data_IF_191704280464
#
_entry.id   IF_191704280464
#
_cell.length_a   1.000
_cell.length_b   1.000
_cell.length_c   1.000
_cell.angle_alpha   90.00
_cell.angle_beta   90.00
_cell.angle_gamma   90.00
#
_symmetry.space_group_name_H-M   'P 1'
#
loop_
_entity.id
_entity.type
_entity.pdbx_description
1 polymer ?
#
# COMPACT_ATOMS: atom_id res chain seq x y z
N UNK A 1 -25.62 -20.55 -7.07
CA UNK A 1 -25.20 -19.78 -7.74
C UNK A 1 -23.96 -19.02 -6.81
N UNK A 2 -24.23 -18.91 -5.64
CA UNK A 2 -23.10 -18.54 -4.81
C UNK A 2 -22.26 -19.30 -4.17
N UNK A 3 -23.19 -20.72 -3.87
CA UNK A 3 -22.08 -21.74 -3.60
C UNK A 3 -21.17 -22.40 -4.30
N UNK A 4 -21.57 -22.64 -5.72
CA UNK A 4 -20.97 -22.72 -6.58
C UNK A 4 -19.40 -22.53 -6.84
N UNK A 5 -19.41 -20.90 -7.10
CA UNK A 5 -18.44 -20.25 -6.92
C UNK A 5 -17.41 -19.89 -5.68
N UNK A 6 -17.98 -20.69 -4.44
CA UNK A 6 -17.01 -20.64 -3.38
C UNK A 6 -16.48 -22.02 -3.27
N UNK A 7 -16.65 -22.71 -3.49
CA UNK A 7 -16.20 -24.42 -4.04
C UNK A 7 -15.24 -24.37 -4.93
N UNK A 8 -15.29 -23.82 -6.22
CA UNK A 8 -14.48 -23.70 -7.67
C UNK A 8 -12.73 -22.41 -6.76
N UNK A 9 -13.58 -22.09 -5.83
CA UNK A 9 -12.37 -21.18 -5.16
C UNK A 9 -11.70 -21.53 -4.59
N UNK A 10 -11.99 -22.40 -3.55
CA UNK A 10 -11.50 -23.42 -2.55
C UNK A 10 -10.75 -24.63 -2.87
N UNK A 11 -11.02 -25.27 -4.28
CA UNK A 11 -10.78 -26.13 -4.73
C UNK A 11 -9.59 -25.31 -6.08
N UNK A 12 -9.51 -24.05 -6.20
CA UNK A 12 -8.52 -23.70 -6.77
C UNK A 12 -7.49 -23.16 -5.90
N UNK A 13 -7.13 -23.00 -4.54
CA UNK A 13 -6.57 -22.42 -3.24
C UNK A 13 -6.20 -23.84 -2.37
N UNK A 14 -6.92 -24.65 -2.99
CA UNK A 14 -6.17 -26.41 -2.15
C UNK A 14 -5.27 -26.83 -2.97
N UNK A 15 -5.40 -26.69 -4.75
CA UNK A 15 -4.83 -27.07 -5.66
C UNK A 15 -3.55 -26.23 -5.85
N UNK A 16 -3.42 -24.57 -5.54
CA UNK A 16 -2.33 -24.15 -5.72
C UNK A 16 -1.48 -24.25 -4.14
N UNK A 17 -1.99 -24.81 -3.45
CA UNK A 17 -1.17 -24.92 -1.65
C UNK A 17 -0.80 -26.45 -1.90
N UNK A 18 -1.34 -27.21 -2.82
CA UNK A 18 -0.90 -28.20 -2.61
C UNK A 18 0.50 -28.45 -3.94
N UNK A 19 0.62 -27.53 -5.15
CA UNK A 19 1.23 -27.23 -5.89
C UNK A 19 2.74 -26.49 -5.26
N UNK A 20 2.47 -26.03 -4.50
CA UNK A 20 3.19 -24.82 -3.54
C UNK A 20 4.02 -25.65 -2.43
N UNK A 21 3.54 -27.18 -2.24
CA UNK A 21 4.33 -27.61 -1.20
C UNK A 21 5.10 -28.79 -1.60
N UNK A 22 5.42 -28.71 -2.83
CA UNK A 22 6.35 -29.64 -3.55
C UNK A 22 8.03 -28.41 -3.73
N UNK A 23 7.98 -27.04 -3.44
CA UNK A 23 9.03 -26.55 -3.31
C UNK A 23 9.40 -26.42 -2.24
N UNK A 24 10.31 -27.22 -1.44
CA UNK A 24 10.87 -27.29 -0.38
C UNK A 24 12.27 -26.39 -0.38
N UNK A 25 12.95 -26.07 0.45
CA UNK A 25 14.28 -25.27 0.45
C UNK A 25 15.16 -26.21 0.35
N UNK A 26 16.11 -26.09 -1.02
CA UNK A 26 17.29 -26.74 -1.24
C UNK A 26 18.31 -25.78 -2.15
N UNK A 27 18.91 -27.00 -3.29
CA UNK A 27 19.90 -26.32 -3.70
C UNK A 27 19.69 -26.92 -5.86
N UNK A 28 19.60 -26.00 -6.28
CA UNK A 28 19.65 -25.85 -7.88
C UNK A 28 20.96 -26.36 -8.56
N UNK A 29 21.35 -27.84 -8.40
CA UNK A 29 22.60 -27.81 -9.45
C UNK A 29 22.84 -27.45 -10.76
N UNK A 30 23.01 -26.69 -11.47
CA UNK A 30 23.23 -26.67 -13.03
C UNK A 30 24.78 -26.61 -13.01
N UNK A 31 24.49 -27.79 -13.92
CA UNK A 31 26.29 -29.03 -14.52
C UNK A 31 25.72 -29.52 -16.44
N UNK A 32 27.14 -29.63 -17.30
CA UNK A 32 26.82 -30.21 -18.46
C UNK A 32 26.20 -28.46 -19.48
N UNK A 33 26.60 -27.33 -19.14
CA UNK A 33 26.22 -26.11 -19.76
C UNK A 33 26.76 -26.62 -21.62
N UNK A 34 25.83 -26.21 -22.73
CA UNK A 34 26.30 -26.29 -23.41
C UNK A 34 25.55 -25.17 -24.29
N UNK A 35 25.97 -24.40 -24.88
CA UNK A 35 25.45 -23.45 -25.73
C UNK A 35 25.64 -23.80 -27.51
N UNK A 36 24.71 -24.05 -28.86
CA UNK A 36 24.78 -24.02 -29.79
C UNK A 36 23.99 -23.07 -30.93
N UNK A 37 24.32 -23.01 -32.13
CA UNK A 37 24.07 -22.30 -33.10
C UNK A 37 23.56 -21.19 -32.68
N UNK A 38 24.74 -20.46 -32.17
CA UNK A 38 24.51 -18.62 -31.54
C UNK A 38 24.91 -18.12 -33.13
N UNK A 39 24.17 -16.68 -33.04
CA UNK A 39 24.49 -15.86 -34.38
C UNK A 39 25.61 -15.45 -34.13
N UNK A 40 26.10 -15.09 -35.02
CA UNK A 40 27.89 -14.04 -34.94
C UNK A 40 27.19 -12.89 -34.65
N UNK A 41 27.58 -12.06 -33.76
CA UNK A 41 27.50 -10.66 -33.51
C UNK A 41 28.19 -9.80 -33.79
N UNK A 42 29.57 -10.39 -33.65
CA UNK A 42 30.44 -9.01 -33.92
C UNK A 42 31.05 -8.88 -35.40
N UNK A 43 31.43 -8.09 -36.16
CA UNK A 43 31.51 -8.01 -37.64
C UNK A 43 33.02 -7.88 -37.98
N UNK A 44 33.81 -8.66 -36.76
CA UNK A 44 35.29 -8.70 -37.47
C UNK A 44 35.85 -10.14 -36.05
N UNK A 45 35.34 -11.06 -36.37
CA UNK A 45 35.52 -12.65 -35.26
C UNK A 45 34.43 -13.63 -35.44
N UNK A 46 33.79 -14.39 -34.49
CA UNK A 46 32.62 -14.88 -33.84
C UNK A 46 32.56 -14.29 -32.43
N UNK A 47 31.19 -15.07 -32.40
CA UNK A 47 30.54 -14.68 -30.54
C UNK A 47 32.00 -14.97 -29.50
N UNK A 48 31.95 -14.33 -28.79
CA UNK A 48 32.65 -14.69 -27.42
C UNK A 48 31.57 -15.12 -26.34
N UNK A 49 31.04 -16.16 -26.13
CA UNK A 49 29.46 -16.12 -25.38
C UNK A 49 29.62 -16.71 -24.01
N UNK A 50 29.25 -16.02 -23.00
CA UNK A 50 28.93 -16.46 -21.70
C UNK A 50 27.51 -16.68 -21.71
N UNK A 51 27.06 -17.51 -20.49
CA UNK A 51 25.76 -18.04 -20.14
C UNK A 51 25.60 -17.38 -18.48
N UNK A 52 24.79 -16.65 -17.94
CA UNK A 52 24.42 -15.75 -17.01
C UNK A 52 22.73 -16.85 -16.74
N UNK A 53 22.99 -17.45 -15.22
CA UNK A 53 21.57 -17.75 -14.73
C UNK A 53 21.27 -17.25 -13.52
N UNK A 54 19.96 -16.60 -13.81
CA UNK A 54 19.57 -15.74 -12.38
C UNK A 54 18.09 -16.75 -11.76
N UNK A 55 18.59 -16.53 -10.32
CA UNK A 55 17.38 -17.29 -9.79
C UNK A 55 17.17 -16.59 -8.79
N UNK A 56 15.89 -15.90 -8.23
CA UNK A 56 15.71 -15.11 -7.70
C UNK A 56 16.59 -13.72 -7.50
N UNK A 57 17.23 -13.71 -6.36
CA UNK A 57 17.92 -12.60 -6.41
C UNK A 57 19.73 -13.15 -6.33
N UNK A 58 19.62 -14.56 -6.88
CA UNK A 58 21.10 -14.96 -6.82
C UNK A 58 21.80 -14.80 -8.42
N UNK A 59 22.97 -14.30 -9.26
CA UNK A 59 22.93 -14.56 -10.16
C UNK A 59 24.29 -15.57 -10.28
N UNK A 60 24.69 -16.26 -11.32
CA UNK A 60 25.48 -17.31 -11.44
C UNK A 60 26.26 -17.13 -13.11
N UNK A 61 27.44 -17.19 -13.65
CA UNK A 61 27.80 -17.04 -15.04
C UNK A 61 29.38 -18.16 -15.51
N UNK A 62 29.23 -18.39 -16.22
CA UNK A 62 30.11 -19.25 -16.86
C UNK A 62 31.31 -18.42 -16.87
N UNK A 63 32.66 -19.15 -17.23
CA UNK A 63 33.48 -18.49 -18.30
C UNK A 63 33.02 -17.78 -19.76
N UNK A 64 33.71 -16.87 -20.20
CA UNK A 64 33.83 -16.41 -21.43
C UNK A 64 34.09 -17.65 -22.31
N UNK A 65 33.68 -17.75 -23.15
CA UNK A 65 33.96 -18.66 -24.80
C UNK A 65 34.57 -17.58 -25.66
N UNK A 66 35.81 -18.20 -26.49
CA UNK A 66 36.36 -17.38 -27.22
C UNK A 66 35.98 -17.89 -29.18
N UNK A 67 35.61 -16.69 -29.67
CA UNK A 67 35.23 -16.55 -31.06
C UNK A 67 34.78 -18.00 -31.57
N UNK A 68 33.68 -18.02 -30.83
CA UNK A 68 32.76 -19.77 -31.02
C UNK A 68 31.37 -19.70 -31.27
N UNK A 69 30.86 -20.71 -31.96
CA UNK A 69 29.11 -20.38 -31.97
C UNK A 69 28.34 -21.92 -31.41
N UNK A 70 29.75 -22.45 -30.51
CA UNK A 70 28.80 -23.56 -30.11
C UNK A 70 30.52 -24.32 -29.28
N UNK A 71 29.32 -24.10 -27.53
CA UNK A 71 30.49 -24.50 -26.98
C UNK A 71 30.20 -25.26 -25.81
N UNK A 72 30.90 -26.05 -25.09
CA UNK A 72 30.72 -27.08 -23.75
C UNK A 72 31.50 -26.28 -22.42
N UNK A 73 30.67 -25.89 -21.80
CA UNK A 73 31.07 -25.48 -20.54
C UNK A 73 31.57 -26.63 -19.27
N UNK A 74 32.11 -28.02 -19.65
CA UNK A 74 31.61 -29.58 -19.10
C UNK A 74 32.33 -29.18 -17.77
N UNK A 75 33.34 -28.53 -17.20
CA UNK A 75 33.95 -28.17 -16.12
C UNK A 75 33.41 -27.54 -15.11
N UNK A 76 32.40 -26.64 -15.66
CA UNK A 76 31.35 -25.28 -14.86
C UNK A 76 29.98 -26.45 -13.87
N UNK A 77 30.00 -26.09 -12.88
CA UNK A 77 28.91 -26.05 -12.26
C UNK A 77 28.49 -25.31 -11.09
N UNK A 78 27.21 -24.67 -10.85
CA UNK A 78 26.94 -23.74 -10.08
C UNK A 78 25.78 -24.30 -9.36
N UNK A 79 26.11 -24.15 -7.40
CA UNK A 79 25.21 -24.44 -6.33
C UNK A 79 24.34 -23.07 -6.42
N UNK A 80 22.91 -23.17 -6.69
CA UNK A 80 22.18 -22.13 -6.39
C UNK A 80 21.37 -22.57 -5.16
N UNK A 81 20.84 -21.64 -4.08
CA UNK A 81 20.29 -21.99 -3.27
C UNK A 81 18.20 -21.24 -3.37
N UNK A 82 17.53 -22.51 -3.30
CA UNK A 82 16.37 -22.49 -3.68
C UNK A 82 15.36 -22.02 -2.37
N UNK A 83 14.97 -21.08 -1.92
CA UNK A 83 14.06 -20.87 -0.79
C UNK A 83 12.75 -19.72 -1.26
N UNK A 84 11.83 -19.91 -0.97
CA UNK A 84 10.47 -18.79 -1.48
C UNK A 84 10.73 -17.32 -1.59
N UNK A 85 11.98 -17.24 -0.32
CA UNK A 85 12.10 -15.62 0.20
C UNK A 85 13.52 -15.19 -0.98
N UNK A 86 14.36 -15.89 -1.62
CA UNK A 86 15.52 -15.79 -2.64
C UNK A 86 14.64 -15.74 -3.76
N UNK A 87 13.58 -15.83 -3.92
CA UNK A 87 13.37 -16.66 -5.07
C UNK A 87 12.48 -15.71 -5.60
N UNK A 88 11.82 -14.55 -4.53
CA UNK A 88 10.86 -13.63 -4.65
C UNK A 88 9.34 -14.02 -5.38
N UNK A 89 8.77 -15.01 -5.32
CA UNK A 89 8.32 -15.25 -5.35
C UNK A 89 7.71 -16.16 -7.08
N UNK A 90 9.00 -16.21 -7.93
CA UNK A 90 9.24 -16.88 -8.95
C UNK A 90 9.30 -18.14 -8.99
N UNK A 91 9.48 -19.25 -9.86
CA UNK A 91 9.67 -20.43 -9.58
C UNK A 91 10.75 -21.26 -10.61
N UNK A 92 11.58 -20.28 -11.57
CA UNK A 92 12.09 -20.53 -12.65
C UNK A 92 13.43 -20.17 -12.64
N UNK A 93 14.21 -20.65 -13.30
CA UNK A 93 15.83 -20.11 -13.56
C UNK A 93 15.32 -19.41 -14.92
N UNK A 94 16.15 -18.14 -14.82
CA UNK A 94 15.99 -17.62 -16.14
C UNK A 94 17.44 -17.76 -16.91
N UNK A 95 17.84 -17.80 -18.00
CA UNK A 95 19.45 -18.04 -18.52
C UNK A 95 19.34 -17.16 -19.81
N UNK A 96 20.41 -16.32 -19.61
CA UNK A 96 20.51 -15.26 -20.73
C UNK A 96 21.85 -15.88 -21.67
N UNK A 97 21.71 -15.77 -22.47
CA UNK A 97 23.60 -16.23 -23.55
C UNK A 97 23.83 -14.43 -23.61
N UNK A 98 24.88 -14.01 -23.83
CA UNK A 98 25.78 -12.67 -23.71
C UNK A 98 26.57 -13.16 -24.69
N UNK A 99 27.14 -12.25 -25.77
CA UNK A 99 28.75 -12.05 -26.48
C UNK A 99 29.15 -11.04 -25.66
N UNK A 100 30.54 -11.59 -25.17
CA UNK A 100 31.38 -10.31 -24.43
C UNK A 100 32.24 -9.88 -25.29
N UNK A 101 31.85 -8.49 -25.18
CA UNK A 101 32.83 -7.53 -25.78
C UNK A 101 34.00 -7.20 -24.66
N UNK A 102 35.25 -7.26 -25.73
CA UNK A 102 36.41 -6.85 -24.63
C UNK A 102 36.37 -5.16 -24.63
N UNK A 103 35.50 -4.35 -25.74
CA UNK A 103 35.48 -2.58 -25.86
C UNK A 103 33.58 -2.74 -26.12
N UNK A 104 33.43 -1.89 -25.01
CA UNK A 104 32.00 -1.44 -25.21
C UNK A 104 31.00 -2.55 -23.84
N UNK A 105 29.42 -2.70 -24.34
CA UNK A 105 28.58 -3.35 -23.80
C UNK A 105 28.63 -4.39 -24.49
N UNK A 106 28.53 -5.46 -23.69
CA UNK A 106 28.34 -6.90 -23.67
C UNK A 106 26.42 -6.81 -25.03
N UNK A 107 26.94 -7.94 -25.71
CA UNK A 107 25.66 -7.90 -26.39
C UNK A 107 24.37 -9.37 -26.17
N UNK A 108 23.35 -8.68 -25.53
CA UNK A 108 22.26 -9.70 -25.40
C UNK A 108 22.29 -10.78 -26.37
N UNK A 109 22.76 -11.94 -26.69
CA UNK A 109 22.14 -13.25 -27.90
C UNK A 109 20.71 -13.29 -27.41
N UNK A 110 19.96 -13.55 -26.26
CA UNK A 110 19.14 -14.13 -26.35
C UNK A 110 18.95 -14.56 -24.39
N UNK A 111 17.11 -15.00 -24.21
CA UNK A 111 17.16 -15.22 -23.40
C UNK A 111 16.11 -16.53 -23.08
N UNK A 112 16.13 -17.64 -22.08
CA UNK A 112 15.28 -19.15 -21.98
C UNK A 112 15.03 -18.82 -20.17
N UNK A 113 13.69 -19.31 -19.61
CA UNK A 113 13.68 -19.96 -18.67
C UNK A 113 13.26 -21.22 -18.73
N UNK A 114 12.87 -21.76 -17.58
CA UNK A 114 12.30 -23.08 -17.00
C UNK A 114 11.87 -23.15 -16.01
N UNK A 115 11.28 -24.09 -15.15
CA UNK A 115 10.83 -24.24 -13.97
C UNK A 115 11.83 -25.08 -12.87
N UNK A 116 12.01 -25.19 -11.96
CA UNK A 116 12.62 -25.78 -11.42
C UNK A 116 12.00 -27.31 -10.96
N UNK A 117 10.79 -27.22 -10.59
CA UNK A 117 9.73 -28.34 -10.08
C UNK A 117 10.09 -29.64 -10.64
N UNK A 118 10.05 -29.75 -12.04
CA UNK A 118 10.26 -31.34 -12.66
C UNK A 118 11.48 -31.76 -12.13
N UNK A 119 12.67 -31.05 -11.68
CA UNK A 119 13.98 -31.59 -11.00
C UNK A 119 13.84 -31.92 -9.41
N UNK A 120 12.30 -31.96 -8.63
CA UNK A 120 12.30 -31.92 -7.46
C UNK A 120 13.27 -33.53 -7.40
N UNK A 121 14.16 -34.01 -6.47
CA UNK A 121 15.03 -35.39 -6.26
C UNK A 121 15.27 -36.14 -7.63
N UNK A 122 15.58 -35.19 -8.43
CA UNK A 122 15.45 -35.99 -10.09
C UNK A 122 16.29 -35.12 -11.20
N UNK A 123 17.57 -35.69 -11.70
CA UNK A 123 18.52 -34.53 -12.70
C UNK A 123 17.68 -34.79 -13.66
N UNK A 124 17.16 -33.02 -14.37
CA UNK A 124 16.72 -33.03 -15.70
C UNK A 124 17.41 -32.33 -17.02
N UNK A 125 17.80 -32.83 -17.99
CA UNK A 125 18.40 -32.18 -19.05
C UNK A 125 17.41 -31.56 -19.44
N UNK A 126 17.53 -30.03 -19.93
CA UNK A 126 16.74 -28.88 -20.45
C UNK A 126 17.19 -28.79 -22.18
N UNK A 127 16.92 -28.15 -22.84
CA UNK A 127 16.86 -28.03 -24.00
C UNK A 127 16.22 -26.66 -24.50
N UNK A 128 17.15 -25.68 -24.66
CA UNK A 128 16.38 -24.27 -24.35
C UNK A 128 16.45 -23.54 -25.37
N UNK A 129 15.45 -23.21 -25.85
CA UNK A 129 15.36 -21.93 -27.74
C UNK A 129 15.20 -20.37 -26.83
N UNK A 130 16.32 -19.90 -26.95
CA UNK A 130 16.95 -18.76 -26.99
C UNK A 130 16.06 -17.65 -27.68
N UNK A 131 15.05 -16.88 -27.13
CA UNK A 131 14.41 -16.00 -27.40
C UNK A 131 15.46 -14.74 -27.78
N UNK A 132 15.62 -13.57 -29.09
CA UNK A 132 15.89 -12.55 -28.89
C UNK A 132 15.23 -11.76 -28.58
N UNK A 133 15.46 -10.93 -27.97
CA UNK A 133 15.04 -9.70 -27.19
C UNK A 133 14.47 -8.48 -27.95
N UNK A 134 13.80 -8.96 -28.82
CA UNK A 134 12.86 -7.28 -30.04
C UNK A 134 12.43 -6.66 -29.29
N UNK A 135 13.19 -5.28 -29.34
CA UNK A 135 12.83 -3.95 -28.87
C UNK A 135 11.27 -4.01 -28.25
N UNK A 136 11.64 -4.71 -26.70
CA UNK A 136 10.94 -4.87 -25.59
C UNK A 136 10.39 -3.31 -24.71
N UNK A 137 11.76 -2.65 -24.86
CA UNK A 137 11.04 -0.89 -24.33
C UNK A 137 10.15 -0.21 -24.89
N UNK A 138 9.88 -0.43 -26.04
CA UNK A 138 8.50 0.44 -26.54
C UNK A 138 7.41 -0.06 -25.75
N UNK A 139 7.20 -1.57 -25.92
CA UNK A 139 5.96 -1.97 -26.03
C UNK A 139 5.59 -2.61 -24.33
N UNK A 140 6.82 -2.46 -23.67
CA UNK A 140 6.58 -2.47 -22.25
C UNK A 140 6.20 -0.93 -21.62
N UNK A 141 6.97 -0.36 -21.66
CA UNK A 141 6.60 1.02 -21.65
C UNK A 141 5.30 1.41 -21.89
N UNK A 142 4.87 1.31 -23.25
CA UNK A 142 3.27 1.27 -23.58
C UNK A 142 2.05 1.02 -22.81
N UNK A 143 2.63 -0.66 -22.01
CA UNK A 143 1.62 -1.00 -21.08
C UNK A 143 1.87 -0.73 -19.70
N UNK A 144 2.70 -0.38 -19.27
CA UNK A 144 3.17 0.37 -17.70
C UNK A 144 2.71 1.72 -17.96
N UNK A 145 2.44 2.14 -18.74
CA UNK A 145 1.63 3.80 -19.64
C UNK A 145 0.01 3.68 -19.38
N UNK A 146 -0.40 2.43 -20.01
CA UNK A 146 -1.98 2.29 -20.08
C UNK A 146 -2.32 1.79 -18.73
N UNK A 147 -1.56 0.88 -17.64
CA UNK A 147 -1.62 0.72 -16.70
C UNK A 147 -1.58 1.93 -15.55
N UNK A 148 -0.66 2.87 -15.53
CA UNK A 148 -0.76 3.86 -15.18
C UNK A 148 -1.86 4.93 -15.02
N UNK A 149 -2.14 5.08 -16.54
CA UNK A 149 -3.64 5.88 -17.13
C UNK A 149 -4.64 5.17 -16.53
N UNK A 150 -4.91 4.06 -16.80
CA UNK A 150 -6.05 3.05 -16.08
C UNK A 150 -6.16 3.51 -14.54
N UNK A 151 -4.75 3.16 -13.48
CA UNK A 151 -5.16 3.47 -12.19
C UNK A 151 -5.45 4.59 -11.98
N UNK A 152 -5.27 5.96 -12.35
CA UNK A 152 -5.50 6.96 -12.34
C UNK A 152 -7.30 7.61 -12.59
N UNK A 153 -7.23 6.97 -13.74
CA UNK A 153 -8.87 6.91 -14.13
C UNK A 153 -9.68 6.53 -12.98
N UNK A 154 -9.67 5.23 -12.63
CA UNK A 154 -9.99 4.73 -11.19
C UNK A 154 -9.68 5.29 -10.48
N UNK A 155 -8.40 5.89 -9.67
CA UNK A 155 -8.45 6.39 -8.76
C UNK A 155 -9.25 8.43 -8.55
N UNK A 156 -9.44 9.21 -9.72
CA UNK A 156 -10.28 9.98 -10.14
C UNK A 156 -11.80 9.77 -9.95
N UNK A 157 -12.48 8.98 -10.18
CA UNK A 157 -13.77 8.49 -10.43
C UNK A 157 -14.18 7.89 -8.94
N UNK A 158 -13.18 6.87 -8.23
CA UNK A 158 -13.47 6.91 -6.75
C UNK A 158 -13.22 8.05 -5.89
N UNK A 159 -12.71 9.53 -6.00
CA UNK A 159 -12.46 10.35 -5.81
C UNK A 159 -13.63 11.04 -6.18
N UNK A 160 -14.51 11.33 -7.57
CA UNK A 160 -15.52 11.90 -8.17
C UNK A 160 -16.71 11.37 -6.72
N UNK A 161 -16.56 10.33 -7.04
CA UNK A 161 -17.64 9.10 -6.41
C UNK A 161 -17.93 9.53 -4.36
N UNK A 162 -16.83 9.14 -4.26
CA UNK A 162 -16.91 10.14 -2.71
C UNK A 162 -17.42 11.22 -2.60
N UNK A 163 -16.65 12.25 -3.07
CA UNK A 163 -17.19 13.63 -3.26
C UNK A 163 -18.87 14.01 -3.69
N UNK A 164 -19.38 12.74 -4.37
CA UNK A 164 -20.70 12.74 -4.92
C UNK A 164 -21.90 12.29 -3.66
N UNK A 165 -20.97 11.29 -2.97
CA UNK A 165 -21.99 11.00 -1.72
C UNK A 165 -21.50 11.73 -0.51
N UNK A 166 -20.72 12.44 -0.39
CA UNK A 166 -20.30 13.47 0.94
C UNK A 166 -21.48 14.80 0.27
N UNK A 167 -21.54 14.81 -1.06
CA UNK A 167 -22.37 16.13 -1.15
C UNK A 167 -23.68 15.86 -0.88
N UNK A 168 -24.22 14.79 -1.23
CA UNK A 168 -25.28 14.28 -1.27
C UNK A 168 -25.63 13.74 0.43
N UNK A 169 -24.98 13.58 1.03
CA UNK A 169 -24.75 13.49 2.86
C UNK A 169 -25.06 14.78 3.21
N UNK A 170 -24.17 15.68 2.62
CA UNK A 170 -24.18 17.47 2.99
C UNK A 170 -25.60 17.79 2.36
N UNK A 171 -26.19 17.76 1.64
CA UNK A 171 -27.25 18.57 0.88
C UNK A 171 -28.52 18.00 1.56
N UNK A 172 -28.19 17.12 3.03
CA UNK A 172 -29.39 16.37 3.82
C UNK A 172 -29.93 17.59 4.96
N UNK A 173 -28.42 18.48 4.82
CA UNK A 173 -28.68 19.35 6.21
C UNK A 173 -28.90 20.66 5.99
N UNK A 174 -29.95 21.52 6.31
CA UNK A 174 -30.27 22.59 5.78
C UNK A 174 -29.41 23.50 6.47
N UNK A 175 -29.32 24.90 6.09
CA UNK A 175 -29.12 26.27 7.19
C UNK A 175 -29.85 26.45 8.56
N UNK A 176 -29.53 26.42 9.02
CA UNK A 176 -30.84 26.58 10.62
C UNK A 176 -29.98 27.46 11.62
N UNK A 177 -30.91 27.70 13.04
CA UNK A 177 -30.54 28.31 14.26
C UNK A 177 -30.96 27.10 15.45
N UNK A 178 -29.32 26.98 16.29
CA UNK A 178 -29.96 26.28 17.17
C UNK A 178 -30.13 26.92 18.14
N UNK A 179 -31.25 27.23 19.01
CA UNK A 179 -31.35 27.76 20.09
C UNK A 179 -31.50 27.19 21.62
N UNK A 180 -30.11 27.64 22.43
CA UNK A 180 -29.82 27.17 23.73
C UNK A 180 -30.82 27.77 24.77
N UNK A 181 -31.28 27.20 25.44
CA UNK A 181 -32.27 27.72 27.02
C UNK A 181 -32.45 26.70 27.67
N UNK A 182 -32.82 27.46 29.03
CA UNK A 182 -32.63 26.41 30.33
C UNK A 182 -31.70 25.51 30.49
N UNK A 183 -30.42 26.26 30.18
CA UNK A 183 -29.03 25.74 30.87
C UNK A 183 -28.71 25.54 32.35
N UNK A 184 -28.45 24.12 33.03
CA UNK A 184 -28.47 24.36 34.13
C UNK A 184 -27.69 23.33 34.60
N UNK A 185 -26.80 23.39 35.71
CA UNK A 185 -24.86 22.51 36.23
C UNK A 185 -25.87 22.49 37.57
N UNK A 186 -25.66 21.10 37.64
CA UNK A 186 -26.11 20.50 39.18
C UNK A 186 -24.62 20.08 39.47
N UNK A 187 -24.40 19.75 40.83
CA UNK A 187 -23.38 18.91 42.05
C UNK A 187 -21.75 18.98 41.01
N UNK A 188 -21.47 19.80 40.39
CA UNK A 188 -20.37 20.57 40.35
C UNK A 188 -18.85 20.32 41.50
N UNK A 189 -17.95 19.28 41.03
CA UNK A 189 -16.78 19.51 42.12
C UNK A 189 -16.24 21.02 42.79
N UNK A 190 -16.02 20.65 43.73
CA UNK A 190 -15.25 22.18 44.18
C UNK A 190 -13.73 22.21 43.98
N UNK A 191 -13.48 23.41 43.04
CA UNK A 191 -12.38 23.26 42.19
C UNK A 191 -11.52 24.34 42.61
N UNK A 192 -12.01 25.15 44.03
CA UNK A 192 -11.44 26.33 44.65
C UNK A 192 -11.41 25.91 46.36
N UNK A 193 -9.52 25.82 46.56
CA UNK A 193 -9.75 25.00 48.10
C UNK A 193 -10.06 26.12 49.52
N UNK A 194 -10.63 27.20 49.05
CA UNK A 194 -11.65 27.31 50.30
C UNK A 194 -12.76 28.18 50.19
N UNK A 195 -13.36 27.85 48.87
CA UNK A 195 -14.58 28.21 48.12
C UNK A 195 -15.19 27.40 47.06
N UNK A 196 -16.53 27.32 46.97
CA UNK A 196 -16.85 26.11 45.50
C UNK A 196 -16.96 26.92 44.59
N UNK A 197 -16.84 26.62 43.29
CA UNK A 197 -16.71 26.66 42.14
C UNK A 197 -17.52 28.23 41.64
N UNK A 198 -17.05 28.82 40.61
CA UNK A 198 -17.71 29.71 40.06
C UNK A 198 -17.88 29.65 38.80
N UNK A 199 -19.09 28.57 38.40
CA UNK A 199 -18.71 27.83 36.96
C UNK A 199 -19.64 28.68 35.83
N UNK A 200 -19.33 28.65 34.78
CA UNK A 200 -19.81 29.27 33.63
C UNK A 200 -20.06 28.29 32.47
N UNK A 201 -20.98 28.38 31.36
CA UNK A 201 -21.04 27.42 30.49
C UNK A 201 -20.65 28.14 28.75
N UNK A 202 -19.50 27.35 28.43
CA UNK A 202 -19.24 27.72 27.07
C UNK A 202 -19.92 26.83 25.66
N UNK A 203 -20.44 26.82 24.96
CA UNK A 203 -21.31 26.43 23.84
C UNK A 203 -20.56 26.89 22.52
N UNK A 204 -19.77 25.72 21.91
CA UNK A 204 -19.18 25.84 20.68
C UNK A 204 -19.67 25.64 19.51
N UNK A 205 -19.75 25.75 18.65
CA UNK A 205 -20.20 24.69 17.02
C UNK A 205 -19.01 25.57 15.94
N UNK A 206 -18.29 24.60 15.81
CA UNK A 206 -17.22 25.10 14.60
C UNK A 206 -15.94 26.64 15.27
N UNK A 207 -16.31 27.37 14.35
CA UNK A 207 -15.88 28.88 15.04
C UNK A 207 -16.84 29.58 15.73
N UNK A 208 -17.79 29.40 15.75
CA UNK A 208 -18.97 30.40 16.54
C UNK A 208 -18.79 29.64 18.19
N UNK A 209 -19.13 30.59 18.89
CA UNK A 209 -19.18 30.17 20.24
C UNK A 209 -20.12 31.52 21.29
N UNK A 210 -20.71 30.97 22.55
CA UNK A 210 -21.26 31.69 23.35
C UNK A 210 -21.20 31.49 24.64
N UNK A 211 -21.21 32.18 25.66
CA UNK A 211 -20.97 31.60 26.82
C UNK A 211 -21.77 32.14 27.66
N UNK A 212 -22.35 31.36 28.76
CA UNK A 212 -23.09 31.99 30.03
C UNK A 212 -22.65 32.99 30.97
N UNK A 213 -23.17 33.45 31.76
CA UNK A 213 -22.57 34.63 32.82
C UNK A 213 -21.97 33.66 34.23
N UNK A 214 -21.11 34.22 34.63
CA UNK A 214 -20.29 33.18 35.99
C UNK A 214 -21.20 32.93 37.21
N UNK A 215 -21.56 32.26 37.45
CA UNK A 215 -22.41 31.88 38.58
C UNK A 215 -21.29 31.93 39.66
N UNK A 216 -21.55 32.65 40.95
CA UNK A 216 -20.24 32.97 42.33
C UNK A 216 -20.42 31.88 43.01
N UNK A 217 -19.35 31.34 43.49
CA UNK A 217 -19.68 30.28 44.44
C UNK A 217 -20.65 29.25 44.82
N UNK A 218 -20.63 28.49 43.08
CA UNK A 218 -21.84 27.42 43.46
C UNK A 218 -21.31 26.31 42.73
N UNK A 219 -22.23 25.03 43.47
CA UNK A 219 -21.69 23.75 43.01
C UNK A 219 -23.22 23.52 41.95
N UNK A 220 -24.17 24.19 41.75
CA UNK A 220 -25.50 24.25 41.07
C UNK A 220 -26.03 25.46 41.17
N UNK A 221 -26.03 25.95 39.01
CA UNK A 221 -26.83 26.71 39.12
C UNK A 221 -27.76 26.88 37.67
N UNK A 222 -28.84 27.53 37.74
CA UNK A 222 -29.39 27.25 36.29
C UNK A 222 -29.74 29.42 35.85
N UNK A 223 -29.12 28.36 34.65
CA UNK A 223 -28.87 29.81 33.99
C UNK A 223 -30.56 30.29 32.65
N UNK A 224 -31.49 29.90 33.50
CA UNK A 224 -33.11 30.22 33.01
C UNK A 224 -33.25 31.06 31.84
N UNK A 225 -33.05 32.22 32.29
CA UNK A 225 -32.77 33.77 31.74
C UNK A 225 -32.27 33.91 30.43
N UNK A 226 -30.84 33.17 30.16
CA UNK A 226 -30.19 33.75 29.31
C UNK A 226 -30.50 32.61 28.17
N UNK A 227 -30.60 33.03 26.65
CA UNK A 227 -30.80 32.36 25.66
C UNK A 227 -29.86 32.57 24.58
N UNK A 228 -28.93 31.55 24.01
CA UNK A 228 -28.01 31.92 23.21
C UNK A 228 -28.92 31.12 21.51
N UNK A 229 -28.27 31.72 20.37
CA UNK A 229 -28.69 31.39 18.93
C UNK A 229 -27.21 31.12 18.24
N UNK A 230 -26.86 30.16 18.16
CA UNK A 230 -25.66 29.49 16.78
C UNK A 230 -26.59 29.59 15.61
N UNK A 231 -25.81 30.06 14.34
CA UNK A 231 -26.20 30.12 13.19
C UNK A 231 -25.54 28.38 12.46
N UNK A 232 -26.43 27.25 12.43
CA UNK A 232 -26.06 26.19 11.96
C UNK A 232 -25.79 26.47 10.29
N UNK A 233 -24.37 26.84 9.80
CA UNK A 233 -24.27 26.98 8.29
C UNK A 233 -23.60 25.33 7.72
N UNK A 234 -23.65 24.44 7.32
CA UNK A 234 -22.98 23.35 6.75
C UNK A 234 -21.97 23.27 6.27
N UNK A 235 -21.85 24.73 5.12
CA UNK A 235 -20.32 24.98 4.13
C UNK A 235 -19.57 25.78 5.47
N UNK A 236 -19.92 26.71 6.19
CA UNK A 236 -19.01 27.30 7.38
C UNK A 236 -18.66 26.34 8.35
N UNK A 237 -19.40 25.98 9.22
CA UNK A 237 -18.92 24.37 10.15
C UNK A 237 -17.96 23.52 9.38
N UNK A 238 -18.11 23.61 7.92
CA UNK A 238 -17.46 22.31 7.54
C UNK A 238 -17.82 20.96 7.69
N UNK A 239 -19.67 20.94 7.64
CA UNK A 239 -20.44 19.34 8.31
C UNK A 239 -19.85 19.16 9.79
N UNK A 240 -18.67 19.70 10.64
CA UNK A 240 -19.19 19.85 12.04
C UNK A 240 -20.81 19.48 12.53
N UNK A 241 -20.80 18.77 13.29
CA UNK A 241 -21.90 18.08 13.16
C UNK A 241 -22.54 18.22 14.81
N UNK A 242 -21.77 18.42 15.62
CA UNK A 242 -21.70 18.52 17.33
C UNK A 242 -21.54 20.06 17.63
N UNK A 243 -22.16 20.18 18.87
CA UNK A 243 -21.97 21.35 19.61
C UNK A 243 -21.07 20.92 20.92
N UNK A 244 -20.10 21.13 20.86
CA UNK A 244 -19.35 20.96 22.17
C UNK A 244 -19.89 22.09 23.18
N UNK A 245 -20.46 21.56 24.25
CA UNK A 245 -20.80 21.83 25.61
C UNK A 245 -19.58 21.69 27.09
N UNK A 246 -18.64 22.88 27.09
CA UNK A 246 -18.14 22.85 27.98
C UNK A 246 -18.69 23.60 29.86
N UNK A 247 -18.71 23.20 30.79
CA UNK A 247 -18.57 23.79 31.77
C UNK A 247 -17.43 24.02 32.71
N UNK A 248 -16.98 25.10 32.88
CA UNK A 248 -15.76 25.93 33.41
C UNK A 248 -15.62 26.65 34.71
N UNK A 249 -14.68 26.52 35.48
CA UNK A 249 -14.27 27.30 36.39
C UNK A 249 -13.80 28.81 36.14
N UNK A 250 -14.60 29.63 37.08
CA UNK A 250 -13.81 30.85 36.41
C UNK A 250 -12.84 31.41 37.63
N UNK A 251 -11.44 31.84 37.41
CA UNK A 251 -10.34 32.33 38.26
C UNK A 251 -10.21 33.55 37.87
N UNK A 252 -10.48 34.36 39.46
CA UNK A 252 -10.11 35.46 39.24
C UNK A 252 -8.55 35.83 38.86
N UNK A 253 -7.44 35.02 39.20
CA UNK A 253 -6.14 34.80 39.42
C UNK A 253 -5.39 33.41 38.90
N UNK A 254 -5.17 33.51 37.27
CA UNK A 254 -5.01 32.60 37.10
C UNK A 254 -5.56 32.01 35.69
N UNK A 255 -5.58 30.81 35.52
CA UNK A 255 -6.10 30.57 33.75
C UNK A 255 -7.44 29.25 34.77
N UNK A 256 -8.84 29.83 34.11
CA UNK A 256 -9.89 28.59 34.43
C UNK A 256 -9.93 27.59 34.13
N UNK A 257 -10.33 27.05 35.04
CA UNK A 257 -10.14 25.56 35.01
C UNK A 257 -11.26 24.57 34.01
N UNK A 258 -11.46 23.47 33.51
CA UNK A 258 -12.47 22.73 33.21
C UNK A 258 -12.78 21.93 34.04
N UNK A 259 -13.78 21.93 33.91
CA UNK A 259 -15.20 21.16 35.45
C UNK A 259 -15.20 19.79 34.68
N UNK A 260 -15.80 20.50 32.87
CA UNK A 260 -16.26 18.64 32.14
C UNK A 260 -16.70 19.39 30.56
N UNK A 261 -16.90 18.37 29.84
CA UNK A 261 -17.53 18.94 28.75
C UNK A 261 -18.20 17.71 28.39
N UNK A 262 -19.45 18.08 27.12
CA UNK A 262 -19.79 17.17 26.19
C UNK A 262 -20.00 17.27 25.18
N UNK A 263 -19.89 16.76 23.75
CA UNK A 263 -20.38 16.85 22.58
C UNK A 263 -22.05 16.01 22.14
N UNK A 264 -22.66 17.04 21.71
CA UNK A 264 -24.35 17.13 21.26
C UNK A 264 -24.23 17.02 19.74
N UNK A 265 -24.59 15.69 18.92
CA UNK A 265 -25.16 15.57 17.69
C UNK A 265 -26.09 16.47 17.41
N UNK A 266 -26.34 17.64 16.45
CA UNK A 266 -27.40 18.54 15.70
C UNK A 266 -27.88 18.24 14.63
#
# INVERSE_FOLDING_TARGET
MIQVQQIEEDQKEQEKEDQESKYVKGVVQISNISVRDLPQMDLVGKTDPYVLFKMGIQEKQTSVAKETLNYDYKDEQFDMLYDKTIMQGKKEVEVEVWDYDSVGKNDLIGIASFDILPSFNNPIQVELFLQQKKKEKEETIKSLKEEEIKKKEEEIRLKEERRKKKREENAKYVKGIIKFSKIAVYDLPKMDIKDQSDPYVLIRMGEESEQTTIARNSQSHEYLNEEFMIEYDPVKTQVQKEVDVEVWDYDKTGFDDLIGAVSVDV
#
